data_IF_750761835970
#
_entry.id   IF_750761835970
#
_cell.length_a   1.000
_cell.length_b   1.000
_cell.length_c   1.000
_cell.angle_alpha   90.00
_cell.angle_beta   90.00
_cell.angle_gamma   90.00
#
_symmetry.space_group_name_H-M   'P 1'
#
loop_
_entity.id
_entity.type
_entity.pdbx_description
1 polymer ?
#
# COMPACT_ATOMS: atom_id res chain seq x y z
N UNK A 1 -4.32 31.72 -17.86
CA UNK A 1 -4.77 31.33 -18.07
C UNK A 1 -4.71 30.96 -17.96
N UNK A 2 -4.51 30.70 -17.45
CA UNK A 2 -4.29 30.09 -17.59
C UNK A 2 -4.60 29.36 -17.13
N UNK A 3 -4.16 28.99 -16.89
CA UNK A 3 -4.40 28.07 -17.07
C UNK A 3 -4.44 27.37 -17.50
N UNK A 4 -4.10 27.15 -17.15
CA UNK A 4 -4.37 26.99 -17.48
C UNK A 4 -3.97 26.05 -17.66
N UNK A 5 -3.31 25.98 -17.22
CA UNK A 5 -3.39 25.83 -17.82
C UNK A 5 -2.97 25.79 -17.95
N UNK A 6 -3.22 25.44 -17.63
CA UNK A 6 -3.33 24.45 -17.46
C UNK A 6 -2.88 23.52 -17.47
N UNK A 7 -2.92 23.32 -17.47
CA UNK A 7 -3.12 22.76 -17.89
C UNK A 7 -2.38 21.91 -18.24
N UNK A 8 -2.44 22.40 -17.93
CA UNK A 8 -2.53 22.16 -18.17
C UNK A 8 -1.75 21.13 -18.37
N UNK A 9 -1.22 20.91 -18.43
CA UNK A 9 -1.11 20.86 -18.26
C UNK A 9 -0.73 20.04 -18.24
N UNK A 10 -0.59 19.78 -18.27
CA UNK A 10 -0.53 19.28 -17.98
C UNK A 10 -0.58 18.48 -18.33
N UNK A 11 -0.80 18.80 -18.51
CA UNK A 11 -1.43 17.71 -18.27
C UNK A 11 -1.07 17.00 -18.99
N UNK A 12 -0.53 16.64 -18.90
CA UNK A 12 -1.00 15.95 -19.28
C UNK A 12 -0.71 15.24 -18.97
N UNK A 13 -0.23 14.94 -19.25
CA UNK A 13 -0.09 14.69 -18.89
C UNK A 13 -0.01 13.80 -18.45
N UNK A 14 0.30 13.43 -18.74
CA UNK A 14 -0.25 12.59 -18.14
C UNK A 14 -0.53 12.41 -18.26
N UNK A 15 -0.45 11.38 -18.16
CA UNK A 15 -1.29 10.83 -17.65
C UNK A 15 -1.89 10.64 -18.02
N UNK A 16 -1.87 10.00 -17.70
CA UNK A 16 -2.91 8.53 -18.20
C UNK A 16 -2.85 7.21 -17.00
N UNK A 17 -2.02 7.40 -16.59
CA UNK A 17 -1.77 6.73 -15.44
C UNK A 17 -2.08 7.34 -14.16
N UNK A 18 -2.75 8.22 -14.24
CA UNK A 18 -3.50 9.22 -13.62
C UNK A 18 -4.01 8.93 -11.96
N UNK A 19 -5.16 7.63 -12.73
CA UNK A 19 -6.40 7.03 -12.22
C UNK A 19 -5.37 6.55 -10.35
N UNK A 20 -4.38 6.10 -10.58
CA UNK A 20 -3.33 6.11 -8.89
C UNK A 20 -3.46 7.75 -8.29
N UNK A 21 -2.95 8.33 -9.29
CA UNK A 21 -2.57 9.82 -8.93
C UNK A 21 -3.57 10.01 -7.74
N UNK A 22 -5.17 9.73 -7.93
CA UNK A 22 -6.12 10.03 -8.25
C UNK A 22 -6.69 9.88 -6.56
N UNK A 23 -6.18 8.71 -5.79
CA UNK A 23 -6.83 7.86 -5.18
C UNK A 23 -5.62 8.80 -3.57
N UNK A 24 -6.84 9.25 -2.74
CA UNK A 24 -6.30 9.70 -1.56
C UNK A 24 -5.94 8.26 -0.70
N UNK A 25 -4.60 8.85 0.00
CA UNK A 25 -3.98 7.99 0.64
C UNK A 25 -3.84 8.17 2.05
N UNK A 26 -4.47 9.15 2.33
CA UNK A 26 -4.51 10.16 3.52
C UNK A 26 -5.34 8.78 4.64
N UNK A 27 -4.64 9.04 6.18
CA UNK A 27 -5.28 7.92 6.88
C UNK A 27 -6.52 8.87 7.38
N UNK A 28 -6.89 10.17 7.08
CA UNK A 28 -8.25 10.67 7.22
C UNK A 28 -9.37 9.94 6.42
N UNK A 29 -8.68 9.70 4.90
CA UNK A 29 -9.95 9.52 3.91
C UNK A 29 -10.19 7.76 4.13
N UNK A 30 -9.22 6.76 4.17
CA UNK A 30 -8.92 5.47 5.16
C UNK A 30 -9.99 5.64 6.36
N UNK A 31 -10.24 6.31 6.85
CA UNK A 31 -10.85 6.05 8.35
C UNK A 31 -12.49 5.87 7.80
N UNK A 32 -12.81 6.88 6.48
CA UNK A 32 -14.14 6.86 6.29
C UNK A 32 -14.74 5.82 5.35
N UNK A 33 -13.87 4.89 5.07
CA UNK A 33 -14.27 3.71 4.15
C UNK A 33 -15.09 2.75 5.21
N UNK A 34 -15.73 1.61 4.32
CA UNK A 34 -16.68 0.70 5.24
C UNK A 34 -16.57 -0.33 4.89
N UNK A 35 -15.13 -0.42 3.69
CA UNK A 35 -15.13 -2.35 3.04
C UNK A 35 -13.83 -2.00 3.74
N UNK A 36 -13.03 -1.37 4.30
CA UNK A 36 -11.57 -1.44 4.29
C UNK A 36 -11.04 -2.47 4.41
N UNK A 37 -9.89 -3.46 4.03
CA UNK A 37 -9.61 -4.44 4.55
C UNK A 37 -7.44 -4.52 3.77
N UNK A 38 -7.15 -5.68 4.68
CA UNK A 38 -5.72 -6.40 3.57
C UNK A 38 -6.09 -7.63 4.25
N UNK A 39 -5.43 -8.03 2.92
CA UNK A 39 -4.80 -9.28 2.63
C UNK A 39 -3.35 -9.24 3.19
N UNK A 40 -3.00 -10.25 3.81
CA UNK A 40 -1.37 -10.96 4.42
C UNK A 40 -1.37 -12.18 4.21
N UNK A 41 0.16 -12.07 3.63
CA UNK A 41 0.03 -13.35 3.28
C UNK A 41 2.02 -13.14 3.72
N UNK A 42 1.80 -14.25 4.53
CA UNK A 42 3.27 -14.43 5.27
C UNK A 42 4.01 -15.85 4.81
N UNK A 43 4.89 -16.37 4.16
CA UNK A 43 5.15 -18.21 4.26
C UNK A 43 4.19 -18.99 3.55
N UNK A 44 3.62 -19.33 4.07
CA UNK A 44 2.12 -20.23 3.33
C UNK A 44 1.26 -19.90 3.65
N UNK A 45 0.48 -18.63 4.97
CA UNK A 45 -0.31 -18.54 5.72
C UNK A 45 -1.06 -17.15 4.76
N UNK A 46 -2.41 -17.41 4.61
CA UNK A 46 -2.97 -16.06 4.54
C UNK A 46 -4.30 -15.64 5.01
N UNK A 47 -4.43 -14.50 4.95
CA UNK A 47 -5.45 -14.00 6.22
C UNK A 47 -6.33 -12.86 5.31
N UNK A 48 -7.68 -12.39 5.80
CA UNK A 48 -8.04 -10.84 5.41
C UNK A 48 -8.40 -10.41 6.59
N UNK A 49 -7.45 -8.93 7.19
CA UNK A 49 -8.46 -8.04 8.18
C UNK A 49 -8.59 -7.30 7.41
N UNK A 50 -10.25 -6.95 8.30
CA UNK A 50 -11.30 -6.13 7.92
C UNK A 50 -11.63 -4.95 9.19
N UNK A 51 -11.98 -3.56 8.72
CA UNK A 51 -12.26 -2.76 9.58
C UNK A 51 -11.44 -1.97 10.15
N UNK A 52 -11.72 -1.83 11.70
CA UNK A 52 -10.69 -1.09 11.90
C UNK A 52 -9.26 -1.02 12.41
N UNK A 53 -9.17 -2.89 12.84
CA UNK A 53 -7.97 -3.36 13.10
C UNK A 53 -6.94 -3.17 11.13
N UNK A 54 -8.12 -3.46 10.13
CA UNK A 54 -7.26 -2.94 9.15
C UNK A 54 -6.69 -1.45 8.87
N UNK A 55 -7.58 -0.53 9.14
CA UNK A 55 -7.38 0.62 9.30
C UNK A 55 -5.89 1.14 9.77
N UNK A 56 -5.89 0.30 11.40
CA UNK A 56 -5.15 0.41 12.22
C UNK A 56 -3.36 0.29 11.42
N UNK A 57 -3.62 -1.04 11.07
CA UNK A 57 -2.43 -1.62 10.08
C UNK A 57 -1.68 -0.62 9.22
N UNK A 58 -2.85 -0.10 8.39
CA UNK A 58 -2.27 0.35 7.26
C UNK A 58 -1.99 1.90 7.87
N UNK A 59 -1.99 2.77 8.98
CA UNK A 59 -1.26 3.69 9.62
C UNK A 59 -0.14 3.23 10.06
N UNK A 60 0.13 1.93 10.49
CA UNK A 60 1.42 2.01 10.97
C UNK A 60 2.49 1.71 10.17
N UNK A 61 2.08 0.99 9.13
CA UNK A 61 2.80 0.70 7.69
C UNK A 61 2.57 2.01 7.11
N UNK A 62 1.44 2.92 6.54
CA UNK A 62 1.75 4.20 5.83
C UNK A 62 2.89 4.92 6.41
N UNK A 63 3.06 5.10 7.57
CA UNK A 63 3.78 6.16 8.68
C UNK A 63 5.26 5.43 8.69
N UNK A 64 5.46 4.72 8.37
CA UNK A 64 6.65 4.40 8.25
C UNK A 64 7.68 3.77 7.12
N UNK A 65 6.80 4.77 6.13
CA UNK A 65 7.46 5.12 4.85
C UNK A 65 8.50 6.22 5.09
N UNK A 66 8.62 6.79 6.00
CA UNK A 66 9.95 7.65 6.56
C UNK A 66 11.39 7.29 6.63
N UNK A 67 11.41 6.11 6.06
CA UNK A 67 12.82 5.65 5.65
C UNK A 67 13.70 6.06 4.53
N UNK A 68 15.16 5.94 4.74
CA UNK A 68 15.96 6.45 3.58
C UNK A 68 15.50 5.73 2.05
N UNK A 69 15.23 6.45 0.97
CA UNK A 69 14.84 6.10 -0.20
C UNK A 69 15.84 5.15 -0.55
N UNK A 70 15.74 3.72 -0.92
CA UNK A 70 16.71 2.48 -1.36
C UNK A 70 16.79 2.46 -3.18
N UNK A 71 17.47 1.96 -3.45
CA UNK A 71 17.71 1.59 -4.86
C UNK A 71 17.02 0.37 -5.13
N UNK A 72 15.77 0.06 -5.69
CA UNK A 72 15.05 -1.37 -5.95
C UNK A 72 16.07 -2.12 -5.97
N UNK A 73 15.83 -3.39 -4.77
CA UNK A 73 16.68 -4.41 -4.75
C UNK A 73 15.85 -5.64 -4.00
N UNK A 74 15.70 -6.85 -4.44
CA UNK A 74 14.98 -7.84 -3.55
C UNK A 74 15.93 -7.78 -2.60
N UNK A 75 15.28 -8.07 -1.15
CA UNK A 75 16.35 -8.98 -0.20
C UNK A 75 15.93 -10.19 -0.36
N UNK A 76 16.83 -11.26 0.49
CA UNK A 76 16.64 -12.58 0.39
C UNK A 76 16.11 -12.80 1.62
N UNK A 77 15.66 -11.98 2.48
CA UNK A 77 14.91 -11.90 4.11
C UNK A 77 13.67 -12.51 3.51
N UNK A 78 13.19 -13.36 4.59
CA UNK A 78 11.65 -13.68 4.82
C UNK A 78 10.74 -12.11 4.28
N UNK A 79 9.47 -11.69 4.15
CA UNK A 79 9.15 -10.50 3.71
C UNK A 79 7.45 -11.30 4.19
N UNK A 80 6.64 -10.03 4.64
CA UNK A 80 5.15 -10.26 4.46
C UNK A 80 4.76 -9.61 3.41
N UNK A 81 3.72 -9.92 2.99
CA UNK A 81 2.97 -9.37 1.76
C UNK A 81 1.42 -8.84 2.41
N UNK A 82 1.51 -7.24 1.97
CA UNK A 82 -0.06 -7.09 2.32
C UNK A 82 -0.41 -6.09 1.31
N UNK A 83 -1.87 -6.26 0.90
CA UNK A 83 -2.61 -5.20 0.04
C UNK A 83 -3.67 -4.76 0.85
N UNK A 84 -3.54 -3.47 0.86
CA UNK A 84 -4.88 -2.24 1.40
C UNK A 84 -5.39 -2.18 0.48
N UNK A 85 -6.88 -2.30 0.77
CA UNK A 85 -8.22 -2.39 -0.49
C UNK A 85 -9.49 -1.83 0.37
N UNK A 86 -10.21 -1.32 -0.65
CA UNK A 86 -11.62 -1.13 -0.12
C UNK A 86 -12.67 -1.88 -1.22
N UNK A 87 -13.54 -3.02 -0.81
CA UNK A 87 -14.01 -3.87 -1.69
C UNK A 87 -14.64 -4.31 -0.69
N UNK A 88 -16.10 -4.89 -1.09
CA UNK A 88 -17.31 -5.95 -0.46
C UNK A 88 -16.97 -7.19 -0.98
N UNK A 89 -15.95 -7.41 -2.23
CA UNK A 89 -15.31 -8.89 -2.11
C UNK A 89 -13.89 -8.65 -1.52
N UNK A 90 -13.13 -10.34 -1.17
CA UNK A 90 -11.83 -10.44 -0.94
C UNK A 90 -10.87 -10.21 -2.24
N UNK A 91 -9.91 -9.41 -1.59
CA UNK A 91 -8.30 -9.97 -2.74
C UNK A 91 -8.08 -11.26 -2.89
N UNK A 92 -7.68 -12.04 -3.75
CA UNK A 92 -7.60 -11.44 -4.99
C UNK A 92 -8.58 -11.45 -6.42
N UNK A 93 -10.24 -11.94 -5.72
CA UNK A 93 -11.27 -12.11 -6.03
C UNK A 93 -12.12 -10.09 -6.77
N UNK A 94 -11.22 -9.89 -6.26
CA UNK A 94 -11.49 -8.48 -6.14
C UNK A 94 -12.33 -7.63 -7.86
N UNK A 95 -13.05 -6.88 -8.00
CA UNK A 95 -14.17 -6.97 -8.66
C UNK A 95 -13.38 -5.38 -9.29
N UNK A 96 -13.74 -4.91 -10.57
CA UNK A 96 -13.33 -3.57 -10.83
C UNK A 96 -13.76 -2.46 -10.41
N UNK A 97 -14.51 -1.94 -9.41
CA UNK A 97 -14.68 -1.22 -8.66
C UNK A 97 -13.61 -1.22 -6.96
N UNK A 98 -12.86 -1.66 -6.90
CA UNK A 98 -12.34 -2.33 -5.60
C UNK A 98 -11.23 -0.94 -5.79
N UNK A 99 -11.25 -0.29 -5.18
CA UNK A 99 -9.84 0.77 -4.67
C UNK A 99 -8.89 0.17 -4.34
N UNK A 100 -7.75 0.19 -4.34
CA UNK A 100 -6.56 -0.02 -3.83
C UNK A 100 -5.55 0.97 -3.66
N UNK A 101 -5.28 0.37 -2.16
CA UNK A 101 -4.25 2.07 -1.32
C UNK A 101 -3.37 1.44 -0.73
N UNK A 102 -2.43 0.44 -1.30
CA UNK A 102 -1.15 0.16 -1.72
C UNK A 102 -0.84 -1.80 -1.35
N UNK A 103 0.45 -1.96 -2.15
CA UNK A 103 0.95 -3.14 -1.41
C UNK A 103 1.86 -2.74 -1.41
N UNK A 104 2.88 -4.14 -0.15
CA UNK A 104 3.78 -3.64 0.59
C UNK A 104 4.42 -4.70 0.58
N UNK A 105 5.96 -4.98 0.27
CA UNK A 105 6.47 -5.86 1.20
C UNK A 105 7.41 -5.72 1.92
N UNK A 106 7.12 -6.07 3.10
CA UNK A 106 8.09 -5.80 4.55
C UNK A 106 9.31 -6.91 4.83
N UNK A 107 10.07 -6.47 4.76
CA UNK A 107 11.38 -7.52 4.93
C UNK A 107 11.96 -7.69 6.41
N UNK A 108 12.18 -8.43 6.35
CA UNK A 108 12.52 -9.26 7.89
C UNK A 108 13.64 -8.00 8.57
N UNK A 109 14.26 -7.85 7.68
CA UNK A 109 15.54 -6.77 7.99
C UNK A 109 15.83 -5.54 7.50
N UNK A 110 14.43 -4.64 7.95
CA UNK A 110 13.74 -3.63 7.64
C UNK A 110 13.55 -2.86 6.08
N UNK A 111 13.64 -3.72 4.75
CA UNK A 111 13.21 -3.03 3.96
C UNK A 111 12.28 -2.94 3.78
N UNK A 112 11.38 -1.98 3.12
CA UNK A 112 10.15 -1.77 3.07
C UNK A 112 9.63 -1.89 1.27
N UNK A 113 8.94 -2.53 0.57
CA UNK A 113 9.02 -1.89 -0.73
C UNK A 113 7.70 -1.94 -0.86
N UNK A 114 6.83 -0.50 -1.43
CA UNK A 114 5.85 -0.49 -1.81
C UNK A 114 5.19 -0.03 -3.66
N UNK A 115 4.23 -0.38 -3.64
CA UNK A 115 3.30 -0.29 -4.91
C UNK A 115 2.27 0.62 -4.45
N UNK A 116 1.73 1.07 -5.40
CA UNK A 116 0.16 1.61 -5.55
C UNK A 116 -0.84 0.95 -5.35
N UNK A 117 -0.41 -0.25 -5.96
CA UNK A 117 -1.39 -1.72 -6.47
C UNK A 117 -0.45 -2.56 -6.78
N UNK A 118 -1.58 -4.11 -6.48
CA UNK A 118 -0.41 -5.61 -6.88
C UNK A 118 -0.44 -5.62 -8.17
N UNK A 119 -0.93 -4.48 -9.19
CA UNK A 119 -0.97 -5.20 -10.19
C UNK A 119 0.07 -3.83 -11.08
N UNK A 120 0.77 -3.10 -10.54
CA UNK A 120 1.41 -2.12 -11.10
C UNK A 120 3.20 -2.33 -10.53
N UNK A 121 3.38 -2.13 -11.83
CA UNK A 121 4.68 -2.69 -11.42
C UNK A 121 5.68 -1.53 -11.27
N UNK A 122 5.53 -0.09 -10.70
CA UNK A 122 6.57 0.64 -10.33
C UNK A 122 6.67 0.40 -8.88
N UNK A 123 7.84 0.26 -8.10
CA UNK A 123 7.82 0.11 -6.76
C UNK A 123 9.02 0.58 -5.81
N UNK A 124 8.84 1.36 -4.87
CA UNK A 124 9.78 2.01 -4.22
C UNK A 124 10.22 1.51 -3.28
N UNK A 125 11.47 1.65 -2.88
CA UNK A 125 12.08 0.87 -1.79
C UNK A 125 12.45 1.63 -0.62
N UNK A 126 12.61 1.18 0.79
CA UNK A 126 13.24 2.42 1.64
C UNK A 126 13.55 1.33 2.60
N UNK A 127 14.93 1.92 3.49
CA UNK A 127 14.96 1.24 4.38
C UNK A 127 14.83 1.65 5.76
N UNK A 128 14.16 0.95 5.96
CA UNK A 128 13.65 1.92 7.43
C UNK A 128 13.74 2.40 8.73
N UNK A 129 13.58 3.27 9.14
CA UNK A 129 14.40 3.53 10.68
C UNK A 129 13.61 2.43 11.74
N UNK A 130 13.12 2.06 11.36
CA UNK A 130 12.51 1.50 12.64
C UNK A 130 12.14 -0.12 12.02
N UNK A 131 12.26 -0.88 12.38
CA UNK A 131 12.23 -2.29 11.64
C UNK A 131 10.49 -2.64 12.02
N UNK A 132 9.55 -2.57 11.67
CA UNK A 132 8.35 -3.05 12.05
C UNK A 132 7.80 -4.54 11.55
N UNK A 133 8.53 -5.26 11.21
CA UNK A 133 8.22 -6.73 10.65
C UNK A 133 7.56 -7.47 11.87
N UNK A 134 8.06 -7.39 12.66
CA UNK A 134 7.87 -8.37 14.01
C UNK A 134 6.74 -8.04 14.34
N UNK A 135 5.95 -6.03 14.70
CA UNK A 135 5.30 -5.89 14.68
C UNK A 135 3.42 -6.59 13.99
N UNK A 136 3.88 -6.38 12.67
CA UNK A 136 2.93 -6.04 11.81
C UNK A 136 2.52 -7.77 11.40
N UNK A 137 3.82 -8.50 12.07
CA UNK A 137 3.98 -10.47 12.06
C UNK A 137 2.51 -10.56 13.15
N UNK A 138 2.80 -9.51 13.94
CA UNK A 138 1.84 -10.19 15.16
C UNK A 138 0.40 -9.83 15.22
N UNK A 139 0.23 -8.87 14.35
CA UNK A 139 -0.62 -7.96 14.52
C UNK A 139 -1.73 -8.78 13.19
N UNK A 140 -1.33 -9.33 12.27
CA UNK A 140 -1.61 -9.83 11.32
C UNK A 140 -1.77 -11.45 11.36
N UNK A 141 -1.09 -12.26 11.86
CA UNK A 141 -0.52 -13.59 12.12
C UNK A 141 -1.18 -14.08 13.58
N UNK A 142 -1.02 -13.65 14.48
CA UNK A 142 -1.47 -14.01 16.16
C UNK A 142 -2.42 -14.17 16.42
#
# INVERSE_FOLDING_TARGET
MSILLLNLFSGCQFNKSSEYDDIDLSYEHILELNHFKCYASYLDQETTIEGEEAKELYKIVSESNEGIEHSPSSSQNDYIYLVFYNSTSDFPSTDERTEFYGSYYIYSDGLLQFSGSPYHSAVFSYKLKNNIFDDVLKKTFS
#
